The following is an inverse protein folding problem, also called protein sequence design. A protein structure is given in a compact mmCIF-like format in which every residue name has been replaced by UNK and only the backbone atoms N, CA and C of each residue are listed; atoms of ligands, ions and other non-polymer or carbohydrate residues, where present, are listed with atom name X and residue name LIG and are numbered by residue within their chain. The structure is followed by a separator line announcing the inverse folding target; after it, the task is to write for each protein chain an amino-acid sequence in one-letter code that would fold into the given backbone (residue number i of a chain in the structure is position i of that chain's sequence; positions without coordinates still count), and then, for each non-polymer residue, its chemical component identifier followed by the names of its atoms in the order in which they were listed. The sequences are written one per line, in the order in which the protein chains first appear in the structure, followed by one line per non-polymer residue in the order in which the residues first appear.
data_IF_647361197950
#
_entry.id   IF_647361197950
#
_cell.length_a   1.000
_cell.length_b   1.000
_cell.length_c   1.000
_cell.angle_alpha   90.00
_cell.angle_beta   90.00
_cell.angle_gamma   90.00
#
_symmetry.space_group_name_H-M   'P 1'
#
loop_
_entity.id
_entity.type
_entity.pdbx_description
1 polymer ?
#
# COMPACT_ATOMS: atom_id res chain seq x y z
N UNK A 1 7.28 -1.42 -1.12
CA UNK A 1 7.32 -2.93 -1.42
C UNK A 1 6.59 -3.99 -1.08
N UNK A 2 5.45 -3.68 -1.30
CA UNK A 2 4.10 -4.54 -0.80
C UNK A 2 4.30 -5.84 -0.83
N UNK A 3 4.76 -6.97 -1.32
CA UNK A 3 5.16 -8.29 -1.11
C UNK A 3 5.99 -8.21 -1.00
N UNK A 4 7.09 -8.02 -1.01
CA UNK A 4 8.77 -8.21 -0.43
C UNK A 4 8.26 -8.18 1.02
N UNK A 5 7.28 -7.74 1.96
CA UNK A 5 7.57 -7.24 3.06
C UNK A 5 7.51 -6.22 3.75
N UNK A 6 6.85 -5.14 3.08
CA UNK A 6 6.48 -3.88 3.57
C UNK A 6 7.70 -3.18 3.85
N UNK A 7 8.55 -2.50 2.62
CA UNK A 7 9.71 -1.98 2.78
C UNK A 7 9.23 -0.60 1.88
N UNK A 8 9.25 0.77 3.11
CA UNK A 8 9.34 2.00 2.49
C UNK A 8 10.38 2.01 1.74
N UNK A 9 10.90 2.91 0.38
CA UNK A 9 12.12 2.99 0.26
C UNK A 9 12.63 4.61 1.12
N UNK A 10 14.32 4.62 1.15
CA UNK A 10 14.69 5.90 1.89
C UNK A 10 14.17 6.94 1.04
N UNK A 11 14.26 8.45 1.62
CA UNK A 11 14.29 9.41 0.93
C UNK A 11 15.84 9.60 0.42
N UNK A 12 16.94 9.20 0.05
CA UNK A 12 18.21 9.10 -0.12
C UNK A 12 17.79 8.31 -1.11
N UNK A 13 17.56 6.93 -0.98
CA UNK A 13 17.95 5.92 -2.14
C UNK A 13 17.12 6.70 -3.24
N UNK A 14 15.44 7.22 -3.03
CA UNK A 14 14.87 7.68 -4.35
C UNK A 14 15.61 8.48 -4.72
N UNK A 15 15.73 9.71 -4.05
CA UNK A 15 16.65 11.12 -4.92
C UNK A 15 17.96 10.78 -5.25
N UNK A 16 18.84 9.68 -5.05
CA UNK A 16 20.02 9.13 -5.61
C UNK A 16 19.05 8.75 -6.92
N UNK A 17 18.57 7.72 -6.59
CA UNK A 17 17.47 7.26 -8.30
C UNK A 17 17.51 8.10 -9.43
N UNK A 18 16.92 9.27 -8.80
CA UNK A 18 15.59 10.25 -9.46
C UNK A 18 17.59 10.99 -9.95
N UNK A 19 18.33 11.14 -9.12
CA UNK A 19 20.09 11.82 -10.05
C UNK A 19 20.24 11.03 -10.94
N UNK A 20 20.41 9.58 -11.08
CA UNK A 20 20.92 8.70 -12.13
C UNK A 20 20.52 8.84 -13.25
N UNK A 21 18.86 8.65 -12.77
CA UNK A 21 18.10 8.63 -14.32
C UNK A 21 18.36 10.19 -14.88
N UNK A 22 18.61 11.15 -14.30
CA UNK A 22 18.38 12.33 -14.58
C UNK A 22 19.93 12.63 -15.86
N UNK A 23 21.29 11.95 -14.80
CA UNK A 23 22.68 11.87 -15.50
C UNK A 23 22.33 10.82 -16.64
N UNK A 24 21.92 9.98 -16.41
CA UNK A 24 22.23 8.94 -17.70
C UNK A 24 21.04 8.69 -18.97
N UNK A 25 20.22 10.07 -18.43
CA UNK A 25 18.73 10.12 -19.87
C UNK A 25 17.61 9.09 -19.32
N UNK A 26 18.01 8.36 -18.24
CA UNK A 26 17.06 7.19 -18.12
C UNK A 26 15.86 7.51 -17.28
N UNK A 27 14.80 6.78 -17.85
CA UNK A 27 13.10 7.04 -17.53
C UNK A 27 13.30 6.31 -15.98
N UNK A 28 12.66 6.74 -15.35
CA UNK A 28 12.40 6.49 -13.61
C UNK A 28 10.80 6.03 -13.89
N UNK A 29 10.40 4.73 -13.59
CA UNK A 29 9.07 4.24 -13.92
C UNK A 29 8.97 3.74 -12.26
N UNK A 30 7.87 4.30 -11.64
CA UNK A 30 7.05 3.74 -10.14
C UNK A 30 6.05 3.30 -10.12
N UNK A 31 5.91 1.79 -9.71
CA UNK A 31 4.91 1.25 -9.42
C UNK A 31 3.75 1.58 -8.36
N UNK A 32 2.72 2.14 -8.74
CA UNK A 32 2.11 2.60 -7.48
C UNK A 32 0.53 1.53 -7.21
N UNK A 33 0.69 0.59 -7.83
CA UNK A 33 -0.21 -0.07 -8.04
C UNK A 33 -0.65 -0.46 -6.55
N UNK A 34 0.47 -0.87 -5.43
CA UNK A 34 -0.38 -1.58 -4.26
C UNK A 34 -0.29 -0.23 -3.33
N UNK A 35 0.80 0.49 -3.49
CA UNK A 35 1.10 2.08 -2.57
C UNK A 35 0.78 2.95 -2.48
N UNK A 36 -0.05 2.98 -3.90
CA UNK A 36 -0.49 4.14 -4.86
C UNK A 36 -1.76 4.40 -4.28
N UNK A 37 -2.53 5.57 -4.75
CA UNK A 37 -4.47 5.27 -4.51
C UNK A 37 -4.84 5.81 -3.17
N UNK A 38 -4.25 6.41 -2.34
CA UNK A 38 -3.97 7.01 -0.76
C UNK A 38 -3.79 5.97 0.46
N UNK A 39 -2.80 4.83 -0.27
CA UNK A 39 -2.83 4.11 0.91
C UNK A 39 -1.98 4.40 1.53
N UNK A 40 -0.51 4.80 1.10
CA UNK A 40 0.51 5.57 1.92
C UNK A 40 -0.08 6.82 2.74
N UNK A 41 -0.83 7.41 2.94
CA UNK A 41 -1.24 8.45 3.30
C UNK A 41 -1.27 10.11 2.19
N UNK A 42 -0.49 9.51 1.46
CA UNK A 42 -0.59 10.49 0.15
C UNK A 42 -1.44 9.90 -1.18
N UNK A 43 -1.87 10.67 -2.32
CA UNK A 43 -2.67 9.96 -3.14
C UNK A 43 -1.32 8.99 -3.67
N UNK A 44 -0.43 9.47 -4.09
CA UNK A 44 0.62 8.36 -4.82
C UNK A 44 1.88 8.44 -3.51
N UNK A 45 2.43 7.37 -3.31
CA UNK A 45 3.47 7.21 -2.28
C UNK A 45 4.49 7.92 -2.61
N UNK A 46 5.23 8.33 -3.77
CA UNK A 46 6.15 9.57 -4.56
C UNK A 46 6.27 10.57 -4.19
N UNK A 47 4.99 10.86 -3.53
CA UNK A 47 4.65 12.17 -2.86
C UNK A 47 5.48 12.74 -1.94
N UNK A 48 5.48 11.91 -0.64
CA UNK A 48 6.20 11.48 0.24
C UNK A 48 7.29 12.09 0.55
N UNK A 49 8.44 11.93 -1.23
CA UNK A 49 9.71 11.89 -1.19
C UNK A 49 10.15 13.62 -2.09
N UNK A 50 8.93 13.84 -2.80
CA UNK A 50 9.24 14.55 -3.62
C UNK A 50 9.92 14.61 -5.03
N UNK A 51 9.59 13.00 -5.21
CA UNK A 51 10.87 12.93 -5.89
C UNK A 51 9.10 12.26 -7.56
N UNK A 52 9.22 12.85 -8.08
CA UNK A 52 8.49 12.41 -9.18
C UNK A 52 9.16 11.67 -10.63
N UNK A 53 8.53 10.54 -10.62
CA UNK A 53 8.67 9.62 -11.99
C UNK A 53 8.38 10.19 -13.21
N UNK A 54 9.03 9.36 -14.27
CA UNK A 54 8.36 9.70 -15.79
C UNK A 54 7.17 8.99 -15.65
N UNK A 55 6.93 7.97 -15.58
CA UNK A 55 6.27 6.88 -15.37
C UNK A 55 5.89 6.43 -14.48
N UNK A 56 4.20 6.43 -14.22
CA UNK A 56 3.65 5.58 -12.64
C UNK A 56 2.36 4.89 -13.46
N UNK A 57 3.05 3.33 -12.65
CA UNK A 57 1.45 2.59 -12.97
C UNK A 57 0.58 2.43 -12.09
N UNK A 58 -0.58 2.27 -12.01
CA UNK A 58 -1.68 2.08 -11.12
C UNK A 58 -2.54 1.18 -11.36
N UNK A 59 -3.52 0.49 -10.36
CA UNK A 59 -4.25 -0.38 -10.49
C UNK A 59 -5.10 -0.70 -9.38
N UNK A 60 -5.94 -2.01 -8.68
CA UNK A 60 -6.46 -2.17 -7.49
C UNK A 60 -7.49 -1.28 -7.12
N UNK A 61 -6.86 -0.15 -6.30
CA UNK A 61 -7.78 0.38 -5.72
C UNK A 61 -8.10 1.91 -7.03
N UNK A 62 -7.43 2.02 -7.99
CA UNK A 62 -8.25 2.55 -8.73
C UNK A 62 -9.46 2.62 -9.17
N UNK A 63 -9.77 0.84 -9.37
CA UNK A 63 -10.87 0.41 -9.75
C UNK A 63 -11.70 0.09 -8.60
N UNK A 64 -11.51 0.45 -7.28
CA UNK A 64 -12.29 -0.10 -6.42
C UNK A 64 -12.95 -1.67 -6.37
N UNK A 65 -12.00 -2.34 -7.03
CA UNK A 65 -13.00 -4.03 -7.61
C UNK A 65 -13.38 -4.10 -8.79
N UNK A 66 -13.68 -2.92 -10.07
CA UNK A 66 -13.62 -2.64 -11.19
C UNK A 66 -12.12 -3.04 -11.74
N UNK A 67 -12.22 -3.97 -13.06
CA UNK A 67 -10.95 -4.61 -13.62
C UNK A 67 -10.01 -3.53 -14.39
N UNK A 68 -9.67 -2.42 -13.63
CA UNK A 68 -9.08 -1.42 -14.36
C UNK A 68 -7.70 -0.87 -13.97
N UNK A 69 -6.85 -0.65 -15.01
CA UNK A 69 -5.53 -0.36 -14.80
C UNK A 69 -4.15 0.70 -15.82
N UNK A 70 -4.09 1.62 -15.16
CA UNK A 70 -3.50 2.54 -16.15
C UNK A 70 -1.93 2.80 -15.80
N UNK A 71 -1.07 3.05 -16.85
CA UNK A 71 -0.15 4.00 -16.85
C UNK A 71 0.35 5.23 -16.97
N UNK A 72 0.33 6.09 -16.48
CA UNK A 72 0.79 7.56 -16.56
C UNK A 72 2.02 8.26 -17.01
N UNK A 73 2.23 9.09 -17.99
CA UNK A 73 3.51 9.60 -18.50
C UNK A 73 3.72 10.98 -18.67
N UNK A 74 4.81 11.28 -18.27
CA UNK A 74 5.50 12.75 -18.12
C UNK A 74 6.32 13.38 -19.17
N UNK A 75 6.83 14.39 -19.48
CA UNK A 75 7.95 14.55 -19.88
C UNK A 75 8.40 14.04 -21.20
N UNK A 76 9.33 13.49 -21.42
CA UNK A 76 10.18 12.87 -22.79
C UNK A 76 9.01 11.25 -22.50
N UNK A 77 9.07 10.93 -22.31
CA UNK A 77 8.00 9.77 -21.89
C UNK A 77 6.33 9.81 -22.47
N UNK A 78 6.09 11.05 -22.37
CA UNK A 78 4.41 11.14 -22.18
C UNK A 78 4.63 11.46 -23.87
N UNK A 79 5.10 11.35 -24.85
CA UNK A 79 5.04 11.23 -26.53
C UNK A 79 6.03 10.26 -26.97
N UNK A 80 6.21 8.95 -26.19
CA UNK A 80 6.73 8.24 -26.52
C UNK A 80 5.98 7.03 -27.76
N UNK A 81 4.46 7.41 -26.87
CA UNK A 81 3.53 6.01 -27.81
C UNK A 81 2.60 7.20 -28.78
N UNK A 82 3.07 6.07 -29.92
CA UNK A 82 2.15 6.38 -31.17
C UNK A 82 0.52 5.82 -31.30
N UNK A 83 -0.26 6.16 -32.23
CA UNK A 83 -1.11 5.18 -32.77
C UNK A 83 -0.80 3.79 -33.14
N UNK A 84 -1.38 3.05 -32.69
CA UNK A 84 -0.73 1.51 -33.23
C UNK A 84 0.12 0.50 -32.70
N UNK A 85 1.05 1.66 -31.13
CA UNK A 85 1.92 1.04 -30.44
C UNK A 85 1.17 -0.41 -29.49
N UNK A 86 0.08 0.26 -28.87
CA UNK A 86 -1.21 -0.53 -27.95
C UNK A 86 -1.97 -0.47 -28.50
N UNK A 87 -2.83 -1.44 -27.69
CA UNK A 87 -4.29 -1.69 -28.49
C UNK A 87 -4.78 -2.73 -27.26
N UNK A 88 -6.30 -2.63 -26.96
CA UNK A 88 -7.31 -3.44 -25.83
C UNK A 88 -8.22 -3.53 -26.34
N UNK A 89 -9.05 -4.59 -25.98
CA UNK A 89 -10.46 -4.77 -26.65
C UNK A 89 -11.18 -4.17 -25.36
N UNK A 90 -11.35 -4.30 -24.12
CA UNK A 90 -11.93 -3.74 -23.03
C UNK A 90 -11.11 -3.11 -22.02
N UNK A 91 -10.03 -2.69 -22.14
CA UNK A 91 -9.30 -1.92 -21.24
C UNK A 91 -9.74 -0.53 -21.37
N UNK A 92 -10.31 0.21 -20.21
CA UNK A 92 -10.66 1.67 -20.25
C UNK A 92 -11.88 1.86 -20.96
N UNK A 93 -12.80 1.06 -21.35
CA UNK A 93 -14.19 0.99 -20.69
C UNK A 93 -14.97 2.00 -20.57
N UNK A 94 -16.06 2.11 -20.75
CA UNK A 94 -17.01 3.44 -20.27
C UNK A 94 -17.54 2.73 -18.52
N UNK A 95 -17.56 1.75 -18.08
CA UNK A 95 -18.16 1.46 -17.26
C UNK A 95 -17.03 1.52 -16.35
N UNK A 96 -15.68 0.55 -16.68
CA UNK A 96 -14.50 0.82 -15.48
C UNK A 96 -13.96 2.42 -15.23
N UNK A 97 -13.82 3.16 -15.96
CA UNK A 97 -13.65 4.29 -16.44
C UNK A 97 -14.49 5.28 -15.42
N UNK A 98 -15.87 5.33 -15.41
CA UNK A 98 -16.92 5.75 -14.83
C UNK A 98 -16.43 5.68 -13.35
N UNK A 99 -16.38 4.22 -13.39
CA UNK A 99 -16.27 3.55 -11.55
C UNK A 99 -15.09 4.28 -10.99
N UNK A 100 -13.46 4.22 -11.82
CA UNK A 100 -12.31 5.15 -11.42
C UNK A 100 -12.46 6.65 -10.96
N UNK A 101 -13.79 7.09 -12.00
CA UNK A 101 -14.05 8.97 -11.70
C UNK A 101 -14.53 9.12 -10.51
N UNK A 102 -15.70 7.97 -10.37
CA UNK A 102 -16.29 7.75 -8.63
C UNK A 102 -15.75 7.90 -7.91
N UNK A 103 -14.42 6.70 -7.95
CA UNK A 103 -13.24 6.49 -6.85
C UNK A 103 -12.94 7.84 -6.52
N UNK A 104 -12.36 8.76 -7.58
CA UNK A 104 -11.24 9.97 -7.54
C UNK A 104 -12.58 10.98 -6.64
N UNK A 105 -13.67 11.20 -6.50
CA UNK A 105 -14.76 12.06 -6.28
C UNK A 105 -15.16 11.47 -4.32
N UNK A 106 -15.02 10.59 -4.48
CA UNK A 106 -15.03 9.93 -3.27
C UNK A 106 -13.66 9.99 -2.28
N UNK A 107 -12.39 10.32 -3.25
CA UNK A 107 -11.43 10.60 -2.31
C UNK A 107 -11.22 12.28 -1.87
N UNK A 108 -11.74 12.82 -2.63
CA UNK A 108 -11.83 14.36 -2.72
C UNK A 108 -13.06 14.71 -1.75
N UNK A 109 -14.21 13.93 -1.72
CA UNK A 109 -15.18 14.12 -0.35
C UNK A 109 -15.35 14.27 0.62
N UNK A 110 -14.49 12.78 0.16
CA UNK A 110 -14.61 12.22 2.01
C UNK A 110 -13.18 12.54 2.72
N UNK A 111 -12.25 12.98 2.08
CA UNK A 111 -10.45 13.60 2.03
C UNK A 111 -10.28 12.41 2.87
N UNK A 112 -9.87 11.87 2.09
CA UNK A 112 -9.28 9.96 2.30
C UNK A 112 -8.21 9.88 2.39
N UNK A 113 -7.23 10.82 2.02
CA UNK A 113 -5.68 11.08 2.05
C UNK A 113 -5.43 11.35 3.18
N UNK A 114 -6.23 11.88 4.14
CA UNK A 114 -5.92 13.15 5.41
C UNK A 114 -6.60 11.98 6.73
N UNK A 115 -7.82 11.20 6.01
CA UNK A 115 -8.03 10.27 6.88
C UNK A 115 -6.53 8.84 7.14
N UNK A 116 -6.65 8.56 6.15
CA UNK A 116 -5.36 7.53 6.10
C UNK A 116 -4.62 7.94 7.23
N UNK A 117 -4.00 9.15 7.12
CA UNK A 117 -2.48 9.92 7.88
C UNK A 117 -2.89 9.81 8.98
N UNK A 118 -4.30 10.10 9.82
CA UNK A 118 -4.69 9.93 11.35
C UNK A 118 -4.26 8.20 11.62
N UNK A 119 -5.15 7.89 10.55
CA UNK A 119 -5.70 6.40 10.95
C UNK A 119 -4.44 5.26 11.09
N UNK A 120 -3.07 6.14 9.71
CA UNK A 120 -2.14 4.71 9.71
C UNK A 120 -1.11 5.10 10.92
N UNK A 121 -1.40 6.62 11.14
CA UNK A 121 -0.39 6.99 12.34
C UNK A 121 -1.14 6.23 13.89
N UNK A 122 -2.09 6.66 13.92
CA UNK A 122 -2.78 5.53 15.26
C UNK A 122 -2.38 4.10 15.32
N UNK A 123 -2.78 3.45 14.06
CA UNK A 123 -2.09 1.70 13.74
C UNK A 123 -0.67 1.62 13.68
N UNK A 124 0.06 2.80 13.03
CA UNK A 124 1.30 2.60 13.78
C UNK A 124 1.82 2.90 15.41
N UNK A 125 1.30 3.28 16.17
CA UNK A 125 1.62 3.20 17.44
C UNK A 125 1.24 1.79 17.64
N UNK A 126 -0.23 1.66 17.60
CA UNK A 126 -0.42 0.48 18.14
C UNK A 126 0.25 -1.10 17.68
N UNK A 127 0.57 -0.67 16.54
CA UNK A 127 1.49 -2.19 15.94
C UNK A 127 3.33 -2.06 16.91
N UNK A 128 3.81 -0.62 16.79
CA UNK A 128 4.72 -0.39 17.59
C UNK A 128 4.57 -1.03 18.96
N UNK A 129 3.71 -0.41 20.08
CA UNK A 129 2.99 -0.97 20.80
C UNK A 129 3.59 -2.59 21.37
N UNK A 130 2.58 -3.26 20.11
CA UNK A 130 2.57 -4.74 20.26
C UNK A 130 4.07 -5.19 20.09
N UNK A 131 4.91 -4.21 19.30
CA UNK A 131 5.96 -4.76 18.79
C UNK A 131 6.99 -5.26 19.85
N UNK A 132 7.01 -4.00 20.78
CA UNK A 132 7.58 -3.88 22.32
C UNK A 132 7.38 -4.62 23.31
N UNK A 133 6.08 -5.75 23.15
CA UNK A 133 5.58 -5.67 24.21
C UNK A 133 5.62 -7.34 24.12
N UNK A 134 5.98 -8.51 22.75
CA UNK A 134 6.21 -9.43 22.46
C UNK A 134 7.60 -10.03 21.88
N UNK A 135 8.25 -10.63 22.49
CA UNK A 135 9.54 -11.17 22.15
C UNK A 135 9.48 -11.72 20.97
N UNK A 136 8.68 -12.13 20.29
CA UNK A 136 8.47 -13.02 18.95
C UNK A 136 8.10 -11.79 17.67
N UNK A 137 8.17 -10.52 18.30
CA UNK A 137 8.15 -9.39 17.25
C UNK A 137 9.23 -9.11 16.80
N UNK A 138 9.77 -9.08 15.74
CA UNK A 138 11.31 -8.40 15.52
C UNK A 138 11.52 -7.15 14.94
N UNK A 139 10.17 -6.46 14.76
CA UNK A 139 9.84 -5.27 14.25
C UNK A 139 8.70 -4.90 13.41
N UNK A 140 8.41 -3.83 13.38
CA UNK A 140 7.12 -2.93 12.81
C UNK A 140 8.15 -1.93 11.68
N UNK A 141 7.23 -1.85 10.75
CA UNK A 141 7.35 -0.89 9.44
C UNK A 141 6.68 -0.52 8.55
N UNK A 142 6.41 0.21 8.05
CA UNK A 142 5.24 0.71 6.89
C UNK A 142 4.91 2.19 6.86
N UNK A 143 3.72 2.94 6.40
CA UNK A 143 3.21 4.21 6.01
C UNK A 143 2.18 4.18 5.54
N UNK A 144 1.07 4.93 5.82
CA UNK A 144 -0.26 4.87 6.28
C UNK A 144 -1.02 3.92 6.53
N UNK A 145 -1.87 2.87 5.63
CA UNK A 145 -2.50 1.81 6.20
C UNK A 145 -1.67 0.87 5.28
N UNK A 146 -0.48 0.79 4.92
CA UNK A 146 -0.12 -0.22 4.39
C UNK A 146 1.05 -0.69 5.48
N UNK A 147 1.21 -1.42 6.39
CA UNK A 147 2.30 -1.42 7.59
C UNK A 147 2.35 -3.25 7.63
N UNK A 148 3.67 -3.45 7.96
CA UNK A 148 4.30 -5.11 8.11
C UNK A 148 4.89 -5.02 9.75
N UNK A 149 3.91 -6.27 10.27
CA UNK A 149 4.99 -6.94 12.00
C UNK A 149 5.93 -7.88 11.51
N UNK A 150 6.85 -7.87 11.64
CA UNK A 150 7.84 -8.76 11.31
C UNK A 150 8.29 -10.15 12.36
N UNK A 151 7.93 -11.18 12.44
CA UNK A 151 8.03 -11.99 13.39
C UNK A 151 9.26 -13.02 13.26
N UNK A 152 9.79 -13.61 14.99
CA UNK A 152 10.53 -14.52 14.47
C UNK A 152 10.67 -15.90 14.31
N UNK A 153 9.56 -16.28 14.10
CA UNK A 153 8.63 -17.16 13.88
C UNK A 153 8.11 -16.96 11.96
N UNK A 154 7.28 -18.08 11.56
CA UNK A 154 6.58 -18.21 9.89
C UNK A 154 5.16 -17.26 10.45
N UNK A 155 4.58 -16.37 9.44
CA UNK A 155 3.62 -15.71 9.92
C UNK A 155 2.42 -16.82 9.34
N UNK A 156 2.12 -17.63 8.32
CA UNK A 156 1.58 -18.57 8.00
C UNK A 156 0.90 -18.91 9.16
N UNK A 157 1.39 -19.85 10.00
CA UNK A 157 0.58 -20.35 10.94
C UNK A 157 -0.26 -19.42 11.83
N UNK A 158 -0.04 -18.14 12.50
CA UNK A 158 -0.48 -17.22 12.83
C UNK A 158 -1.76 -16.24 11.90
N UNK A 159 -1.49 -16.40 10.78
CA UNK A 159 -2.59 -16.05 9.81
C UNK A 159 -4.13 -17.04 9.99
N UNK A 160 -3.38 -18.01 10.13
CA UNK A 160 -4.22 -19.10 10.19
C UNK A 160 -5.51 -18.89 11.18
N UNK A 161 -4.17 -18.93 12.60
CA UNK A 161 -4.86 -19.17 13.71
C UNK A 161 -5.80 -17.68 13.54
N UNK A 162 -5.57 -16.87 13.01
CA UNK A 162 -6.26 -15.33 13.22
C UNK A 162 -7.59 -15.52 12.34
N UNK A 163 -7.67 -16.40 11.39
CA UNK A 163 -8.46 -16.30 10.71
C UNK A 163 -9.47 -17.26 11.43
N UNK A 164 -9.37 -18.93 11.61
CA UNK A 164 -10.01 -19.65 12.29
C UNK A 164 -10.54 -19.42 13.68
N UNK A 165 -9.88 -19.16 14.60
CA UNK A 165 -10.37 -18.54 15.95
C UNK A 165 -10.74 -17.45 16.65
N UNK A 166 -10.11 -16.25 15.54
CA UNK A 166 -10.60 -15.10 16.37
C UNK A 166 -11.38 -14.51 14.99
N UNK A 167 -11.86 -14.66 14.27
CA UNK A 167 -12.23 -14.29 12.94
C UNK A 167 -11.85 -13.09 12.06
N UNK A 168 -10.34 -13.04 12.15
CA UNK A 168 -9.33 -11.75 11.84
C UNK A 168 -8.94 -12.54 10.46
N UNK A 169 -9.51 -12.02 9.41
CA UNK A 169 -8.22 -12.28 8.38
C UNK A 169 -6.92 -10.90 8.24
N UNK A 170 -6.21 -11.88 7.93
CA UNK A 170 -4.92 -11.44 7.64
C UNK A 170 -4.10 -11.97 6.47
N UNK A 171 -3.20 -11.27 5.82
CA UNK A 171 -2.47 -11.72 4.68
C UNK A 171 -1.10 -11.53 5.35
N UNK A 172 -0.09 -12.50 4.97
CA UNK A 172 1.20 -12.93 4.96
C UNK A 172 2.53 -12.08 3.89
N UNK A 173 3.22 -11.45 3.95
CA UNK A 173 4.37 -11.15 3.05
C UNK A 173 5.63 -11.65 3.42
N UNK A 174 6.23 -12.40 2.17
CA UNK A 174 7.71 -13.05 2.39
C UNK A 174 6.70 -14.39 3.63
N UNK A 175 7.46 -14.99 4.23
CA UNK A 175 7.84 -15.87 5.41
C UNK A 175 7.03 -15.18 6.48
N UNK A 176 7.95 -14.62 7.11
CA UNK A 176 7.89 -14.22 8.54
C UNK A 176 7.39 -12.85 8.86
N UNK A 177 6.27 -12.47 7.94
CA UNK A 177 5.87 -10.90 8.26
C UNK A 177 4.36 -10.76 7.90
N UNK A 178 3.61 -10.06 8.76
CA UNK A 178 1.99 -10.20 8.48
C UNK A 178 2.16 -8.29 7.71
N UNK A 179 1.18 -8.62 6.60
CA UNK A 179 0.74 -6.95 6.47
C UNK A 179 -0.90 -6.79 6.71
N UNK A 180 -0.62 -5.65 6.70
CA UNK A 180 -1.91 -4.93 7.44
C UNK A 180 -2.13 -3.95 6.04
N UNK A 181 -3.12 -4.56 5.53
CA UNK A 181 -3.86 -3.49 4.63
C UNK A 181 -5.41 -3.62 4.41
N UNK A 182 -5.79 -2.98 5.61
CA UNK A 182 -7.39 -2.51 6.01
C UNK A 182 -8.02 -1.62 4.70
N UNK A 183 -9.20 -1.53 5.02
CA UNK A 183 -10.22 -0.71 3.98
C UNK A 183 -9.62 0.78 4.68
N UNK A 184 -9.37 1.70 3.26
CA UNK A 184 -9.24 3.22 3.86
C UNK A 184 -9.95 3.56 4.50
N UNK A 185 -11.30 3.36 4.80
CA UNK A 185 -12.53 3.94 5.69
C UNK A 185 -12.57 3.07 7.08
N UNK A 186 -11.64 2.35 6.86
CA UNK A 186 -11.66 1.84 8.72
C UNK A 186 -11.31 3.29 9.90
N UNK A 187 -11.75 2.91 11.18
CA UNK A 187 -12.20 3.73 11.77
C UNK A 187 -10.89 2.95 13.24
N UNK A 188 -10.83 3.90 14.30
CA UNK A 188 -10.18 4.01 15.32
C UNK A 188 -10.56 2.59 16.18
N UNK A 189 -11.95 2.44 16.24
CA UNK A 189 -12.52 1.16 16.79
C UNK A 189 -12.50 -0.13 16.12
N UNK A 190 -12.35 0.04 14.66
CA UNK A 190 -11.79 -1.00 14.37
C UNK A 190 -10.43 -1.49 14.55
N UNK A 191 -9.49 -0.54 14.61
CA UNK A 191 -7.46 -0.60 14.93
C UNK A 191 -7.86 -1.78 16.17
N UNK A 192 -8.39 -1.02 16.92
CA UNK A 192 -8.79 -1.30 18.66
C UNK A 192 -9.10 -2.87 18.46
N UNK A 193 -10.29 -3.49 17.88
CA UNK A 193 -10.51 -4.56 17.78
C UNK A 193 -9.87 -5.58 16.98
N UNK A 194 -9.50 -5.19 15.55
CA UNK A 194 -8.08 -5.63 15.12
C UNK A 194 -6.95 -5.90 16.38
N UNK A 195 -6.38 -5.28 16.95
CA UNK A 195 -5.56 -5.14 18.06
C UNK A 195 -5.77 -6.56 19.47
N UNK A 196 -7.23 -6.05 19.82
CA UNK A 196 -7.88 -7.19 20.49
C UNK A 196 -7.26 -8.64 20.72
N UNK A 197 -8.06 -8.79 19.08
CA UNK A 197 -8.18 -9.88 18.18
C UNK A 197 -6.64 -10.68 18.15
N UNK A 198 -5.93 -9.80 17.52
CA UNK A 198 -4.27 -10.10 17.33
C UNK A 198 -3.53 -10.82 18.37
N UNK A 199 -3.75 -9.70 19.38
CA UNK A 199 -2.95 -9.95 20.76
C UNK A 199 -3.35 -11.47 21.55
N UNK A 200 -5.09 -11.43 21.42
CA UNK A 200 -5.49 -12.65 21.94
C UNK A 200 -5.04 -14.42 21.20
N UNK A 201 -4.66 -14.14 19.45
CA UNK A 201 -4.63 -14.83 18.92
C UNK A 201 -2.65 -14.93 19.04
N UNK A 202 -1.87 -14.29 19.44
CA UNK A 202 -0.31 -14.41 19.84
C UNK A 202 0.16 -14.96 20.98
N UNK A 203 -1.00 -14.07 22.37
CA UNK A 203 -1.03 -14.94 23.42
C UNK A 203 -0.87 -16.22 23.48
N UNK A 204 -1.46 -17.25 22.63
CA UNK A 204 -2.32 -18.67 22.24
C UNK A 204 -1.42 -19.02 21.78
N UNK A 205 -0.66 -18.86 20.74
CA UNK A 205 1.04 -19.27 19.94
C UNK A 205 1.80 -19.17 20.25
N UNK A 206 2.03 -18.46 21.69
CA UNK A 206 3.65 -18.73 22.24
C UNK A 206 3.03 -18.57 24.10
#
# INVERSE_FOLDING_TARGET
QGEGGIYPATEEFLKGVRALCDEHDLLLILDEIQCGMGRSGEMFAWQHYGVKPDVMTVAKALGNGLPIGAFLACGKAAGAMVPGDHGTTYGGNPLVTAGASAVFDIFEKRRITEHVKEIGAYLYEKLEELSKELDCVRGHRGMGLIQGLEFSVPAGPIVSKALLEQRLVLISAGTNIIRFVPPLVIEKADVDEMMKRLRTCLKIAF
#
